data_IF_216619277821
#
_entry.id   IF_216619277821
#
_cell.length_a   1.000
_cell.length_b   1.000
_cell.length_c   1.000
_cell.angle_alpha   90.00
_cell.angle_beta   90.00
_cell.angle_gamma   90.00
#
_symmetry.space_group_name_H-M   'P 1'
#
loop_
_entity.id
_entity.type
_entity.pdbx_description
1 polymer ?
#
# COMPACT_ATOMS: atom_id res chain seq x y z
N UNK A 1 -40.02 1.77 -8.38
CA UNK A 1 -39.68 2.01 -6.89
C UNK A 1 -38.27 2.77 -6.59
N UNK A 2 -37.87 3.90 -6.66
CA UNK A 2 -36.43 4.30 -5.84
C UNK A 2 -36.19 3.11 -4.48
N UNK A 3 -34.83 2.50 -5.12
CA UNK A 3 -34.74 1.73 -3.09
C UNK A 3 -34.63 2.89 -2.12
N UNK A 4 -34.73 2.62 -1.41
CA UNK A 4 -35.10 2.86 0.55
C UNK A 4 -34.85 4.55 0.25
N UNK A 5 -35.50 5.56 0.82
CA UNK A 5 -35.29 7.12 0.66
C UNK A 5 -34.04 7.47 1.79
N UNK A 6 -33.15 6.80 2.04
CA UNK A 6 -32.03 6.70 2.89
C UNK A 6 -31.02 6.45 2.57
N UNK A 7 -30.63 7.41 1.84
CA UNK A 7 -28.85 7.43 1.11
C UNK A 7 -28.14 6.77 1.95
N UNK A 8 -28.24 7.03 3.36
CA UNK A 8 -27.47 7.06 4.47
C UNK A 8 -27.25 5.56 4.94
N UNK A 9 -27.84 4.65 4.38
CA UNK A 9 -28.21 3.87 5.01
C UNK A 9 -26.98 2.31 3.83
N UNK A 10 -26.09 1.82 4.18
CA UNK A 10 -25.94 0.58 3.77
C UNK A 10 -26.54 -0.56 3.02
N UNK A 11 -27.90 -0.18 3.39
CA UNK A 11 -28.64 -1.13 2.58
C UNK A 11 -29.38 -1.16 1.60
N UNK A 12 -29.16 1.06 1.22
CA UNK A 12 -29.41 1.56 0.12
C UNK A 12 -28.35 1.28 -0.91
N UNK A 13 -27.08 1.19 -0.35
CA UNK A 13 -26.23 1.17 -1.75
C UNK A 13 -26.27 -0.33 -2.07
N UNK A 14 -26.73 -1.33 -1.22
CA UNK A 14 -26.65 -3.01 -1.45
C UNK A 14 -28.32 -3.32 -2.49
N UNK A 15 -29.03 -2.51 -2.56
CA UNK A 15 -30.41 -2.30 -3.27
C UNK A 15 -29.94 -1.58 -4.49
N UNK A 16 -29.24 -0.24 -4.64
CA UNK A 16 -28.63 0.00 -5.57
C UNK A 16 -28.06 -0.68 -6.45
N UNK A 17 -27.00 -1.76 -5.75
CA UNK A 17 -26.44 -2.54 -7.05
C UNK A 17 -26.90 -3.85 -7.24
N UNK A 18 -27.90 -4.04 -6.21
CA UNK A 18 -29.06 -5.37 -7.17
C UNK A 18 -29.76 -4.42 -8.17
N UNK A 19 -30.27 -3.18 -8.24
CA UNK A 19 -30.91 -2.59 -9.35
C UNK A 19 -30.02 -2.53 -10.53
N UNK A 20 -28.80 -1.72 -10.22
CA UNK A 20 -27.83 -1.78 -11.68
C UNK A 20 -27.36 -3.65 -11.96
N UNK A 21 -27.24 -4.49 -11.24
CA UNK A 21 -26.94 -5.78 -11.67
C UNK A 21 -28.33 -6.73 -12.62
N UNK A 22 -29.56 -5.88 -11.91
CA UNK A 22 -30.80 -6.53 -11.88
C UNK A 22 -31.71 -6.34 -13.48
N UNK A 23 -32.81 -6.93 -13.44
CA UNK A 23 -33.59 -6.14 -14.78
C UNK A 23 -34.43 -5.45 -14.71
N UNK A 24 -35.02 -4.55 -15.30
CA UNK A 24 -33.83 -3.92 -15.86
C UNK A 24 -32.62 -3.40 -15.03
N UNK A 25 -31.36 -2.92 -15.73
CA UNK A 25 -29.48 -3.04 -15.37
C UNK A 25 -29.30 -2.32 -16.18
N UNK A 26 -28.11 -1.68 -15.66
CA UNK A 26 -27.00 -1.27 -16.61
C UNK A 26 -26.65 -2.61 -17.24
N UNK A 27 -25.94 -2.27 -18.39
CA UNK A 27 -25.35 -3.03 -19.38
C UNK A 27 -23.91 -3.62 -18.60
N UNK A 28 -23.37 -2.59 -18.54
CA UNK A 28 -21.71 -2.49 -18.34
C UNK A 28 -21.79 -3.21 -17.08
N UNK A 29 -22.45 -2.62 -15.24
CA UNK A 29 -22.55 -3.33 -14.27
C UNK A 29 -22.91 -4.60 -14.41
N UNK A 30 -23.85 -5.58 -15.30
CA UNK A 30 -24.26 -6.70 -15.27
C UNK A 30 -22.93 -7.33 -15.97
N UNK A 31 -22.07 -7.25 -16.76
CA UNK A 31 -21.05 -7.89 -17.41
C UNK A 31 -19.82 -8.07 -16.60
N UNK A 32 -19.96 -7.25 -15.64
CA UNK A 32 -18.84 -7.63 -14.51
C UNK A 32 -18.69 -8.62 -13.91
N UNK A 33 -17.44 -8.90 -13.43
CA UNK A 33 -17.01 -10.46 -12.39
C UNK A 33 -15.81 -10.24 -12.07
N UNK A 34 -15.44 -10.53 -10.91
CA UNK A 34 -14.24 -10.54 -9.65
C UNK A 34 -13.34 -10.01 -10.32
N UNK A 35 -12.80 -10.68 -11.82
CA UNK A 35 -11.70 -10.69 -12.74
C UNK A 35 -11.22 -9.60 -13.00
N UNK A 36 -12.61 -8.84 -13.76
CA UNK A 36 -12.36 -7.28 -14.61
C UNK A 36 -12.49 -6.29 -13.43
N UNK A 37 -13.04 -6.80 -11.96
CA UNK A 37 -13.30 -5.77 -11.36
C UNK A 37 -11.86 -5.29 -10.68
N UNK A 38 -11.18 -6.17 -10.48
CA UNK A 38 -9.51 -6.40 -9.63
C UNK A 38 -8.66 -4.97 -10.23
N UNK A 39 -9.09 -4.49 -11.46
CA UNK A 39 -7.74 -2.84 -11.71
C UNK A 39 -8.68 -1.78 -10.79
N UNK A 40 -9.82 -1.93 -11.00
CA UNK A 40 -10.40 -0.86 -10.06
C UNK A 40 -10.28 -0.57 -8.72
N UNK A 41 -10.80 -2.12 -8.26
CA UNK A 41 -10.05 -2.07 -6.57
C UNK A 41 -8.56 -1.76 -6.38
N UNK A 42 -7.78 -1.71 -7.13
CA UNK A 42 -6.19 -1.22 -7.02
C UNK A 42 -6.23 0.16 -7.35
N UNK A 43 -6.85 0.53 -7.90
CA UNK A 43 -6.98 1.73 -8.55
C UNK A 43 -7.57 2.72 -7.23
N UNK A 44 -8.70 2.63 -6.66
CA UNK A 44 -9.46 2.80 -5.86
C UNK A 44 -8.67 3.12 -4.38
N UNK A 45 -7.42 1.75 -4.17
CA UNK A 45 -6.76 1.84 -2.91
C UNK A 45 -5.71 2.79 -3.12
N UNK A 46 -5.08 2.78 -4.59
CA UNK A 46 -4.31 3.82 -4.46
C UNK A 46 -4.69 5.69 -4.35
N UNK A 47 -5.76 6.05 -4.78
CA UNK A 47 -6.19 7.21 -4.78
C UNK A 47 -6.18 7.72 -3.19
N UNK A 48 -7.22 6.54 -2.87
CA UNK A 48 -7.15 6.34 -1.20
C UNK A 48 -5.58 6.94 -0.42
N UNK A 49 -4.80 6.39 -0.97
CA UNK A 49 -3.70 6.40 -0.51
C UNK A 49 -2.88 7.73 -1.18
N UNK A 50 -3.22 8.31 -1.86
CA UNK A 50 -3.00 9.63 -2.12
C UNK A 50 -3.96 10.77 -1.47
N UNK A 51 -4.91 10.46 -1.43
CA UNK A 51 -5.51 11.42 -0.45
C UNK A 51 -5.05 11.55 1.17
N UNK A 52 -4.76 10.40 1.41
CA UNK A 52 -4.50 10.67 2.72
C UNK A 52 -2.91 11.06 2.80
N UNK A 53 -2.19 10.63 1.62
CA UNK A 53 -1.19 11.28 1.56
C UNK A 53 -0.77 13.12 1.76
N UNK A 54 -2.20 13.35 0.56
CA UNK A 54 -2.59 15.42 0.76
C UNK A 54 -3.32 15.43 1.77
N UNK A 55 -3.48 14.57 2.38
CA UNK A 55 -4.13 15.41 3.53
C UNK A 55 -5.57 15.94 3.36
N UNK A 56 -6.32 15.50 1.91
CA UNK A 56 -7.61 15.91 1.35
C UNK A 56 -8.64 14.80 1.89
N UNK A 57 -8.85 15.19 2.86
CA UNK A 57 -10.59 14.60 3.78
C UNK A 57 -11.51 14.58 2.96
N UNK A 58 -11.69 15.39 2.03
CA UNK A 58 -13.03 15.43 1.21
C UNK A 58 -12.89 13.96 -0.10
N UNK A 59 -11.42 14.21 -0.26
CA UNK A 59 -11.17 13.07 -1.90
C UNK A 59 -11.28 11.73 -0.84
N UNK A 60 -10.65 11.49 0.10
CA UNK A 60 -10.45 10.73 1.45
C UNK A 60 -12.07 9.68 1.44
N UNK A 61 -13.13 10.69 1.74
CA UNK A 61 -14.32 10.33 2.34
C UNK A 61 -14.37 9.56 1.12
N UNK A 62 -14.68 10.23 -0.42
CA UNK A 62 -14.76 9.54 -1.70
C UNK A 62 -14.37 7.99 -2.33
N UNK A 63 -12.88 8.33 -2.01
CA UNK A 63 -12.45 6.88 -2.71
C UNK A 63 -12.52 5.70 -1.19
N UNK A 64 -13.14 6.30 0.08
CA UNK A 64 -13.30 5.00 0.91
C UNK A 64 -14.58 4.73 0.67
N UNK A 65 -15.55 5.78 0.01
CA UNK A 65 -16.85 5.00 -1.13
C UNK A 65 -16.79 4.42 -1.73
N UNK A 66 -15.97 4.24 -2.46
CA UNK A 66 -16.06 3.61 -3.56
C UNK A 66 -14.93 2.16 -3.50
N UNK A 67 -14.16 2.49 -2.44
CA UNK A 67 -13.92 1.27 -1.80
C UNK A 67 -14.86 0.29 -1.43
N UNK A 68 -15.99 0.87 -0.47
CA UNK A 68 -16.52 0.24 -0.34
C UNK A 68 -17.74 -0.49 -0.98
N UNK A 69 -18.09 0.58 -2.56
CA UNK A 69 -18.83 0.07 -3.57
C UNK A 69 -18.15 -1.21 -4.48
N UNK A 70 -16.79 -1.54 -3.90
CA UNK A 70 -16.14 -2.60 -4.41
C UNK A 70 -16.04 -3.96 -3.87
N UNK A 71 -16.59 -3.52 -2.79
CA UNK A 71 -16.53 -4.36 -1.76
C UNK A 71 -18.46 -5.37 -1.46
N UNK A 72 -19.02 -4.06 -1.88
CA UNK A 72 -20.48 -4.32 -2.13
C UNK A 72 -20.54 -4.88 -3.15
N UNK A 73 -20.12 -4.49 -4.62
CA UNK A 73 -19.82 -5.29 -6.12
C UNK A 73 -19.54 -6.79 -6.15
N UNK A 74 -18.45 -6.90 -5.33
CA UNK A 74 -18.06 -8.25 -5.42
C UNK A 74 -19.04 -9.16 -4.32
N UNK A 75 -19.56 -8.71 -3.18
CA UNK A 75 -20.49 -9.49 -2.14
C UNK A 75 -21.69 -10.10 -3.92
N UNK A 76 -22.43 -8.92 -4.42
CA UNK A 76 -23.17 -8.87 -5.31
C UNK A 76 -23.16 -9.91 -6.07
N UNK A 77 -22.02 -9.92 -6.95
CA UNK A 77 -21.29 -11.09 -7.92
C UNK A 77 -21.29 -12.66 -7.32
N UNK A 78 -20.99 -12.49 -6.02
CA UNK A 78 -20.96 -13.58 -5.06
C UNK A 78 -22.11 -14.38 -4.85
N UNK A 79 -23.13 -13.72 -4.28
CA UNK A 79 -24.88 -13.52 -4.18
C UNK A 79 -25.03 -13.73 -5.61
N UNK A 80 -24.94 -13.64 -6.12
CA UNK A 80 -25.73 -14.20 -8.02
C UNK A 80 -25.32 -15.33 -8.03
N UNK A 81 -24.00 -15.51 -7.79
CA UNK A 81 -23.42 -17.10 -8.10
C UNK A 81 -24.11 -17.90 -7.24
N UNK A 82 -24.77 -17.75 -5.74
CA UNK A 82 -24.69 -18.41 -4.48
C UNK A 82 -23.81 -19.30 -3.66
N UNK A 83 -22.47 -18.14 -3.89
CA UNK A 83 -21.13 -18.20 -3.15
C UNK A 83 -21.25 -17.74 -1.94
N UNK A 84 -21.18 -16.74 -1.68
CA UNK A 84 -21.45 -16.02 -0.29
C UNK A 84 -22.05 -14.88 -0.08
N UNK A 85 -22.61 -14.00 0.43
CA UNK A 85 -23.31 -12.41 0.82
C UNK A 85 -22.63 -11.90 1.14
N UNK A 86 -23.14 -10.70 1.21
CA UNK A 86 -22.41 -9.02 1.86
C UNK A 86 -22.41 -9.68 3.43
N UNK A 87 -23.72 -10.10 4.12
CA UNK A 87 -24.19 -10.25 5.45
C UNK A 87 -22.58 -11.25 5.96
N UNK A 88 -22.60 -12.38 5.27
CA UNK A 88 -21.40 -13.20 5.56
C UNK A 88 -20.15 -12.90 6.04
N UNK A 89 -19.57 -12.10 4.82
CA UNK A 89 -18.55 -11.23 4.55
C UNK A 89 -18.54 -9.98 5.91
N UNK A 90 -19.31 -9.58 6.14
CA UNK A 90 -19.41 -9.15 7.59
C UNK A 90 -19.55 -9.62 8.89
N UNK A 91 -19.84 -10.83 9.16
CA UNK A 91 -20.12 -11.64 9.74
C UNK A 91 -18.46 -12.85 10.19
N UNK A 92 -17.94 -12.86 9.44
CA UNK A 92 -15.87 -12.97 9.06
C UNK A 92 -15.10 -12.18 9.43
N UNK A 93 -15.63 -11.20 9.42
CA UNK A 93 -14.96 -10.27 9.59
C UNK A 93 -15.13 -9.72 11.19
N UNK A 94 -16.81 -9.29 11.65
CA UNK A 94 -16.64 -8.86 13.14
C UNK A 94 -16.22 -9.97 13.93
N UNK A 95 -16.80 -11.65 13.71
CA UNK A 95 -16.18 -12.91 14.37
C UNK A 95 -14.42 -12.84 14.49
N UNK A 96 -13.81 -12.46 13.44
CA UNK A 96 -12.13 -12.35 13.14
C UNK A 96 -12.00 -11.17 14.32
N UNK A 97 -12.07 -9.63 13.95
CA UNK A 97 -12.39 -8.61 14.75
C UNK A 97 -12.19 -8.69 16.26
N UNK A 98 -13.65 -9.74 16.83
CA UNK A 98 -13.84 -9.73 17.93
C UNK A 98 -12.24 -10.72 18.59
N UNK A 99 -12.13 -11.89 18.33
CA UNK A 99 -11.40 -13.20 18.51
C UNK A 99 -9.83 -12.56 18.46
N UNK A 100 -9.66 -11.38 17.64
CA UNK A 100 -8.31 -11.32 17.49
C UNK A 100 -8.10 -9.72 18.86
N UNK A 101 -9.21 -9.46 19.39
CA UNK A 101 -9.01 -8.15 20.10
C UNK A 101 -9.43 -8.80 21.69
N UNK A 102 -8.67 -9.82 22.62
CA UNK A 102 -8.97 -10.64 23.67
C UNK A 102 -8.94 -9.36 24.48
N UNK A 103 -8.11 -8.35 24.18
CA UNK A 103 -7.85 -7.36 25.20
C UNK A 103 -8.86 -5.98 25.34
N UNK A 104 -9.63 -6.39 24.14
CA UNK A 104 -10.93 -5.08 24.48
C UNK A 104 -12.03 -6.14 24.53
N UNK A 105 -12.35 -6.90 23.87
CA UNK A 105 -13.71 -7.90 24.15
C UNK A 105 -13.52 -9.10 25.31
N UNK A 106 -12.28 -9.50 25.83
CA UNK A 106 -11.82 -10.39 26.68
C UNK A 106 -11.31 -10.28 28.13
N UNK A 107 -10.74 -11.19 28.82
CA UNK A 107 -9.64 -10.94 29.89
C UNK A 107 -8.13 -10.32 29.64
N UNK A 108 -7.78 -10.64 28.36
CA UNK A 108 -6.38 -10.52 27.96
C UNK A 108 -5.87 -8.99 28.45
N UNK A 109 -4.90 -8.92 29.29
CA UNK A 109 -4.00 -7.21 29.71
C UNK A 109 -2.96 -7.21 28.64
N UNK A 110 -2.63 -6.15 28.09
CA UNK A 110 -1.90 -5.86 27.30
C UNK A 110 -1.02 -4.15 27.76
N UNK A 111 -0.06 -3.58 28.09
CA UNK A 111 0.79 -2.54 28.78
C UNK A 111 0.73 -1.68 27.45
N UNK A 112 0.75 -2.22 26.22
CA UNK A 112 0.92 -1.39 24.84
C UNK A 112 1.11 -2.02 23.68
N UNK A 113 1.13 -1.23 22.92
CA UNK A 113 0.86 -1.23 20.99
C UNK A 113 1.81 -2.55 20.67
N UNK A 114 3.03 -2.39 21.23
CA UNK A 114 3.94 -3.83 20.65
C UNK A 114 3.57 -5.07 21.43
N UNK A 115 2.56 -5.44 22.61
CA UNK A 115 2.40 -6.28 23.02
C UNK A 115 0.82 -6.69 22.68
N UNK A 116 0.52 -5.57 21.83
CA UNK A 116 -1.00 -5.92 20.95
C UNK A 116 -0.39 -6.63 19.69
N UNK A 117 0.35 -6.14 19.14
CA UNK A 117 1.28 -6.81 17.90
C UNK A 117 1.21 -8.11 18.40
N UNK A 118 2.14 -8.13 19.55
CA UNK A 118 2.67 -9.51 19.84
C UNK A 118 1.31 -10.62 19.51
N UNK A 119 0.63 -10.70 20.41
CA UNK A 119 -0.68 -11.73 20.64
C UNK A 119 -1.48 -11.28 19.39
N UNK A 120 -1.31 -10.27 18.27
CA UNK A 120 -2.46 -10.02 17.33
C UNK A 120 -1.97 -11.29 16.52
N UNK A 121 -0.42 -11.14 15.91
CA UNK A 121 0.25 -12.29 15.39
C UNK A 121 -0.10 -14.02 16.21
N UNK A 122 0.35 -14.08 17.11
CA UNK A 122 -0.01 -15.78 17.99
C UNK A 122 -1.61 -15.89 17.55
N UNK A 123 -2.61 -14.89 17.77
CA UNK A 123 -3.51 -15.13 17.33
C UNK A 123 -3.67 -15.71 15.77
N UNK A 124 -3.05 -14.81 15.13
CA UNK A 124 -3.33 -15.59 13.49
C UNK A 124 -2.87 -16.57 13.24
N UNK A 125 -1.10 -16.95 13.50
CA UNK A 125 -0.67 -18.64 13.61
C UNK A 125 -1.08 -19.98 14.32
N UNK A 126 -2.60 -19.29 15.56
CA UNK A 126 -3.29 -20.23 15.71
C UNK A 126 -4.58 -20.13 14.83
N UNK A 127 -5.09 -19.17 14.21
CA UNK A 127 -6.43 -19.46 13.36
C UNK A 127 -5.75 -20.69 12.04
N UNK A 128 -4.27 -20.47 11.65
CA UNK A 128 -3.92 -21.15 10.59
C UNK A 128 -3.98 -22.26 10.44
N UNK A 129 -4.88 -23.32 10.13
CA UNK A 129 -5.10 -24.81 10.54
C UNK A 129 -4.14 -25.71 10.03
N UNK A 130 -3.01 -25.66 9.69
CA UNK A 130 -2.00 -26.43 8.93
C UNK A 130 -0.34 -26.37 9.96
N UNK A 131 -0.18 -27.38 10.71
CA UNK A 131 1.83 -27.53 10.44
C UNK A 131 2.46 -27.20 9.63
N UNK A 132 2.45 -27.47 8.75
CA UNK A 132 3.13 -27.27 7.47
C UNK A 132 3.46 -26.00 6.98
N UNK A 133 2.95 -24.57 7.14
CA UNK A 133 2.83 -23.48 6.33
C UNK A 133 3.93 -22.70 6.86
N UNK A 134 4.66 -22.06 5.85
CA UNK A 134 5.95 -21.50 5.76
C UNK A 134 5.19 -19.97 6.95
N UNK A 135 6.61 -19.52 7.76
CA UNK A 135 6.39 -18.40 8.77
C UNK A 135 6.00 -16.97 7.99
N UNK A 136 6.03 -16.99 6.77
CA UNK A 136 6.27 -16.06 5.56
C UNK A 136 4.58 -16.10 4.69
N UNK A 137 3.96 -17.48 4.80
CA UNK A 137 2.84 -17.64 4.54
C UNK A 137 1.74 -16.42 4.16
N UNK A 138 0.88 -16.54 3.58
CA UNK A 138 -0.23 -15.42 3.37
C UNK A 138 0.22 -14.27 3.20
N UNK A 139 1.25 -12.97 3.25
CA UNK A 139 2.11 -12.19 2.35
C UNK A 139 1.56 -12.06 0.97
N UNK A 140 0.75 -11.30 0.23
CA UNK A 140 0.20 -11.19 -0.91
C UNK A 140 1.26 -10.76 -1.70
N UNK A 141 1.83 -12.09 -2.73
CA UNK A 141 2.75 -11.94 -3.39
C UNK A 141 2.95 -10.98 -4.49
N UNK A 142 1.09 -10.51 -5.31
CA UNK A 142 0.99 -9.67 -6.01
C UNK A 142 1.54 -8.20 -5.55
N UNK A 143 2.26 -7.99 -4.08
CA UNK A 143 1.88 -6.64 -3.95
C UNK A 143 3.43 -5.62 -4.57
N UNK A 144 3.48 -4.85 -4.84
CA UNK A 144 4.59 -3.89 -4.97
C UNK A 144 5.83 -4.56 -4.23
N UNK A 145 6.73 -4.55 -4.82
CA UNK A 145 8.21 -4.95 -4.52
C UNK A 145 9.01 -4.60 -3.04
N UNK A 146 8.81 -3.00 -2.78
CA UNK A 146 9.04 -2.96 -1.51
C UNK A 146 8.17 -3.18 -0.24
N UNK A 147 6.58 -3.36 -0.83
CA UNK A 147 5.71 -3.43 0.69
C UNK A 147 5.65 -5.02 0.74
N UNK A 148 6.40 -5.60 -0.31
CA UNK A 148 6.33 -7.42 -0.30
C UNK A 148 7.39 -7.19 0.93
N UNK A 149 8.66 -7.14 0.42
CA UNK A 149 9.72 -7.04 0.93
C UNK A 149 9.90 -6.25 2.43
N UNK A 150 8.92 -5.47 2.44
CA UNK A 150 8.80 -4.90 3.97
C UNK A 150 7.77 -5.98 5.10
N UNK A 151 6.86 -6.21 4.31
CA UNK A 151 5.80 -7.34 4.96
C UNK A 151 6.54 -8.80 5.16
N UNK A 152 7.45 -9.11 4.52
CA UNK A 152 8.27 -10.55 4.44
C UNK A 152 9.14 -10.49 5.83
N UNK A 153 9.61 -9.20 6.19
CA UNK A 153 11.10 -8.78 6.79
C UNK A 153 9.91 -8.78 7.98
N UNK A 154 9.14 -7.67 8.00
CA UNK A 154 8.27 -7.87 9.43
C UNK A 154 7.67 -9.15 9.94
N UNK A 155 7.35 -10.18 9.37
CA UNK A 155 7.10 -11.35 9.80
C UNK A 155 7.93 -12.28 10.23
N UNK A 156 9.22 -12.01 9.60
CA UNK A 156 10.41 -12.65 10.00
C UNK A 156 10.87 -11.97 11.63
N UNK A 157 10.65 -11.15 11.63
CA UNK A 157 11.75 -10.11 12.76
C UNK A 157 10.01 -11.02 13.97
N UNK A 158 9.02 -11.38 13.67
CA UNK A 158 8.31 -11.30 14.79
C UNK A 158 8.42 -13.14 15.34
N UNK A 159 9.39 -13.62 14.46
CA UNK A 159 9.86 -15.02 14.69
C UNK A 159 11.21 -14.93 15.52
N UNK A 160 11.45 -13.62 16.00
CA UNK A 160 13.09 -13.55 16.64
C UNK A 160 14.53 -13.61 15.28
N UNK A 161 13.89 -13.10 14.13
CA UNK A 161 15.00 -12.77 13.09
C UNK A 161 14.61 -11.44 12.43
N UNK A 162 16.01 -10.93 13.46
CA UNK A 162 15.71 -10.03 13.40
C UNK A 162 17.51 -9.29 13.77
N UNK A 163 17.98 -8.06 13.66
CA UNK A 163 19.01 -7.24 14.73
C UNK A 163 19.18 -7.30 15.77
N UNK A 164 20.04 -6.91 16.45
CA UNK A 164 20.34 -6.22 18.03
C UNK A 164 19.66 -4.74 17.68
N UNK A 165 20.70 -4.13 16.64
CA UNK A 165 20.67 -2.70 16.28
C UNK A 165 20.34 -2.30 15.17
N UNK A 166 19.77 -1.21 14.88
CA UNK A 166 20.24 -0.19 13.51
C UNK A 166 21.19 0.01 12.96
N UNK A 167 22.62 0.36 13.76
CA UNK A 167 23.05 0.21 13.32
C UNK A 167 23.72 -0.89 12.44
N UNK A 168 23.77 -2.24 13.11
CA UNK A 168 24.33 -3.57 12.29
C UNK A 168 23.00 -4.00 10.83
N UNK A 169 22.21 -2.95 10.78
CA UNK A 169 21.18 -2.96 9.82
C UNK A 169 21.96 -1.83 8.56
N UNK A 170 22.24 -0.69 9.18
CA UNK A 170 23.06 0.30 7.72
C UNK A 170 24.71 -0.23 7.60
N UNK A 171 25.35 -1.27 8.63
CA UNK A 171 26.14 -2.18 7.94
C UNK A 171 26.12 -2.83 7.10
N UNK A 172 24.78 -3.58 7.01
CA UNK A 172 24.42 -4.41 6.43
C UNK A 172 24.13 -3.83 4.38
N UNK A 173 23.29 -2.79 4.55
CA UNK A 173 23.82 -2.18 3.78
C UNK A 173 25.65 -1.45 2.70
N UNK A 174 25.58 -1.21 3.34
CA UNK A 174 27.38 -1.26 3.23
C UNK A 174 28.22 -1.87 2.39
N UNK A 175 27.99 -3.04 3.48
CA UNK A 175 28.40 -4.88 2.71
C UNK A 175 27.59 -4.51 1.19
N UNK A 176 26.28 -4.87 1.09
CA UNK A 176 25.60 -5.44 0.22
C UNK A 176 25.85 -4.38 -0.97
N UNK A 177 26.48 -2.81 -0.87
CA UNK A 177 26.69 -1.47 -1.90
C UNK A 177 28.04 -2.61 -2.22
N UNK A 178 28.72 -2.79 -1.54
CA UNK A 178 30.65 -3.06 -1.62
C UNK A 178 30.59 -4.74 -2.31
N UNK A 179 29.08 -5.37 -2.13
CA UNK A 179 29.36 -6.72 -3.25
C UNK A 179 28.83 -5.83 -4.56
N UNK A 180 27.80 -5.24 -4.54
CA UNK A 180 27.70 -4.90 -5.87
C UNK A 180 28.71 -4.15 -6.35
N UNK A 181 29.45 -3.36 -6.00
CA UNK A 181 30.60 -2.97 -6.65
C UNK A 181 31.46 -4.06 -7.31
N UNK A 182 31.46 -5.23 -6.41
CA UNK A 182 32.25 -6.39 -6.81
C UNK A 182 31.67 -7.41 -7.97
N UNK A 183 30.29 -7.25 -8.15
CA UNK A 183 29.98 -8.04 -9.23
C UNK A 183 30.64 -8.09 -10.63
N UNK A 184 30.54 -8.73 -11.09
CA UNK A 184 31.41 -9.32 -11.99
C UNK A 184 30.70 -9.40 -13.53
N UNK A 185 29.56 -10.31 -13.59
CA UNK A 185 28.70 -10.76 -14.55
C UNK A 185 27.52 -9.93 -14.25
N UNK A 186 26.15 -10.24 -15.09
CA UNK A 186 25.05 -8.85 -15.03
C UNK A 186 24.20 -9.58 -13.93
N UNK A 187 24.29 -11.21 -14.48
CA UNK A 187 22.98 -11.91 -13.46
C UNK A 187 24.24 -11.77 -11.64
N UNK A 188 24.73 -11.62 -11.34
CA UNK A 188 25.40 -10.94 -10.39
C UNK A 188 25.03 -9.29 -9.54
N UNK A 189 25.22 -8.96 -10.68
CA UNK A 189 24.49 -7.14 -10.35
C UNK A 189 23.19 -7.00 -10.35
N UNK A 190 22.55 -8.01 -10.85
CA UNK A 190 21.35 -7.84 -10.59
C UNK A 190 20.82 -8.39 -9.17
N UNK A 191 21.23 -9.66 -9.06
CA UNK A 191 21.26 -10.22 -7.52
C UNK A 191 21.20 -9.50 -5.86
N UNK A 192 22.72 -8.54 -6.25
CA UNK A 192 23.09 -7.86 -5.36
C UNK A 192 22.54 -6.13 -5.61
N UNK A 193 22.05 -5.67 -6.91
CA UNK A 193 21.43 -4.77 -6.68
C UNK A 193 19.96 -5.17 -6.22
N UNK A 194 19.07 -6.33 -6.25
CA UNK A 194 18.04 -7.00 -5.15
C UNK A 194 18.34 -7.55 -3.84
N UNK A 195 19.60 -7.40 -3.33
CA UNK A 195 19.95 -7.40 -1.81
C UNK A 195 19.97 -6.21 -1.42
N UNK A 196 20.86 -5.22 -2.06
CA UNK A 196 20.86 -3.92 -1.82
C UNK A 196 19.46 -3.14 -1.46
N UNK A 197 18.62 -3.35 -2.66
CA UNK A 197 17.36 -3.00 -2.31
C UNK A 197 16.20 -3.77 -0.79
N UNK A 198 16.77 -4.69 -0.72
CA UNK A 198 16.21 -5.48 0.41
C UNK A 198 16.63 -4.80 1.81
N UNK A 199 18.11 -4.66 1.63
CA UNK A 199 18.36 -4.22 2.75
C UNK A 199 18.20 -2.68 3.35
N UNK A 200 17.96 -1.97 2.49
CA UNK A 200 17.07 -0.49 2.06
C UNK A 200 15.81 -0.90 3.18
N UNK A 201 15.00 -1.45 2.44
CA UNK A 201 13.68 -2.09 2.66
C UNK A 201 13.71 -2.73 4.59
N UNK A 202 14.86 -2.79 4.58
CA UNK A 202 15.39 -3.49 6.14
C UNK A 202 15.23 -2.30 6.81
N UNK A 203 16.44 -1.39 6.74
CA UNK A 203 16.36 -0.04 7.08
C UNK A 203 15.34 0.54 7.42
N UNK A 204 14.16 1.30 6.30
CA UNK A 204 13.33 1.45 6.54
C UNK A 204 12.55 0.53 7.63
N UNK A 205 11.98 -0.52 7.55
CA UNK A 205 11.07 -1.14 8.55
C UNK A 205 11.96 -0.82 10.10
N UNK A 206 12.89 -0.65 10.66
CA UNK A 206 14.02 -0.17 11.50
C UNK A 206 13.22 0.75 12.15
N UNK A 207 13.41 1.71 11.22
CA UNK A 207 13.08 3.37 11.33
C UNK A 207 11.45 3.88 11.76
N UNK A 208 10.94 2.52 11.26
CA UNK A 208 9.24 3.09 10.90
C UNK A 208 9.09 3.93 9.70
N UNK A 209 9.74 3.36 9.00
CA UNK A 209 9.53 4.20 7.46
C UNK A 209 8.59 2.78 6.41
N UNK A 210 7.48 3.41 5.91
CA UNK A 210 6.69 2.51 4.87
C UNK A 210 7.80 2.70 3.83
N UNK A 211 8.59 1.94 3.35
CA UNK A 211 9.65 2.07 1.83
C UNK A 211 9.13 2.47 0.97
N UNK A 212 7.63 1.74 0.52
CA UNK A 212 6.87 1.90 -0.81
C UNK A 212 6.35 3.64 -0.77
N UNK A 213 5.96 4.12 0.22
CA UNK A 213 5.32 5.40 0.30
C UNK A 213 6.77 6.12 0.12
N UNK A 214 7.86 5.79 1.00
CA UNK A 214 9.00 6.92 0.82
C UNK A 214 9.65 7.05 -0.42
N UNK A 215 9.69 6.03 -1.12
CA UNK A 215 10.29 5.57 -2.73
C UNK A 215 8.82 6.88 -3.35
N UNK A 216 8.32 6.35 -3.52
CA UNK A 216 6.56 7.50 -4.07
C UNK A 216 6.61 8.53 -3.52
N UNK A 217 6.92 9.05 -2.40
CA UNK A 217 7.07 10.43 -2.08
C UNK A 217 8.63 11.01 -2.85
N UNK A 218 9.70 10.43 -2.84
CA UNK A 218 10.97 10.51 -3.50
C UNK A 218 10.82 10.71 -4.71
N UNK A 219 9.87 9.85 -6.17
CA UNK A 219 9.56 10.04 -7.13
C UNK A 219 8.76 11.42 -7.58
N UNK A 220 8.08 11.64 -6.71
CA UNK A 220 7.27 12.95 -6.93
C UNK A 220 7.78 14.11 -6.61
N UNK A 221 8.50 14.26 -5.72
CA UNK A 221 9.73 15.30 -5.50
C UNK A 221 10.68 15.27 -6.42
N UNK A 222 11.13 14.02 -6.98
CA UNK A 222 11.93 14.24 -8.47
C UNK A 222 11.19 15.06 -9.63
N UNK A 223 9.66 14.44 -9.76
CA UNK A 223 8.91 15.17 -10.74
C UNK A 223 8.77 16.38 -10.36
N UNK A 224 8.49 16.92 -9.27
CA UNK A 224 8.20 18.81 -9.28
C UNK A 224 9.27 19.19 -9.73
N UNK A 225 10.39 18.43 -8.82
CA UNK A 225 11.27 19.54 -9.77
C UNK A 225 12.12 19.56 -10.67
N UNK A 226 12.23 18.12 -11.11
CA UNK A 226 12.22 18.36 -12.68
C UNK A 226 11.15 19.18 -13.76
N UNK A 227 10.13 19.29 -13.77
CA UNK A 227 8.40 19.89 -14.27
C UNK A 227 9.30 21.58 -14.08
N UNK A 228 9.69 22.07 -13.00
CA UNK A 228 9.78 23.38 -12.74
C UNK A 228 11.40 23.32 -13.54
N UNK A 229 12.44 22.69 -13.33
CA UNK A 229 13.43 22.69 -14.39
C UNK A 229 12.97 23.63 -15.72
N UNK A 230 12.28 22.53 -16.28
CA UNK A 230 11.71 22.41 -17.51
C UNK A 230 10.98 23.83 -17.88
N UNK A 231 10.80 24.19 -16.72
CA UNK A 231 9.38 25.65 -16.34
C UNK A 231 10.87 26.79 -16.59
N UNK A 232 11.67 26.77 -16.22
CA UNK A 232 12.57 27.72 -15.80
C UNK A 232 13.69 27.70 -17.37
N UNK A 233 13.74 26.58 -17.71
CA UNK A 233 14.56 26.27 -18.96
C UNK A 233 13.32 27.22 -20.36
N UNK A 234 12.27 26.96 -20.41
CA UNK A 234 11.47 27.73 -21.19
C UNK A 234 11.29 29.17 -21.37
N UNK A 235 11.48 29.51 -19.86
CA UNK A 235 11.58 31.20 -19.49
C UNK A 235 12.34 31.82 -19.94
N UNK A 236 13.91 31.05 -19.79
CA UNK A 236 15.01 31.62 -20.06
C UNK A 236 15.24 31.42 -21.74
N UNK A 237 14.53 30.69 -22.26
CA UNK A 237 14.77 30.48 -23.56
C UNK A 237 15.93 29.23 -24.05
N UNK A 238 15.93 28.60 -23.41
CA UNK A 238 16.93 27.73 -23.25
C UNK A 238 16.66 26.19 -23.55
N UNK A 239 17.60 25.25 -23.95
CA UNK A 239 16.64 23.95 -24.22
C UNK A 239 17.30 22.96 -23.25
N UNK A 240 16.48 22.45 -22.53
CA UNK A 240 17.31 21.34 -21.10
C UNK A 240 18.09 20.44 -21.83
N UNK A 241 17.87 19.71 -22.91
CA UNK A 241 18.85 18.70 -23.28
C UNK A 241 19.89 19.42 -23.78
N UNK A 242 20.52 20.51 -24.61
CA UNK A 242 21.41 20.72 -24.81
C UNK A 242 22.55 21.12 -23.71
N UNK A 243 22.06 21.54 -22.38
CA UNK A 243 22.61 22.16 -21.14
C UNK A 243 23.33 20.56 -20.94
N UNK A 244 25.15 21.53 -20.17
CA UNK A 244 25.83 20.60 -19.63
C UNK A 244 25.24 20.28 -18.10
N UNK A 245 26.12 18.86 -17.47
CA UNK A 245 25.77 18.43 -17.10
C UNK A 245 25.75 19.43 -15.28
N UNK A 246 26.41 20.60 -15.24
CA UNK A 246 27.19 21.24 -14.37
C UNK A 246 25.86 22.59 -14.32
N UNK A 247 25.36 22.53 -15.42
CA UNK A 247 24.24 23.77 -15.93
C UNK A 247 22.79 22.93 -15.54
N UNK A 248 22.47 21.85 -15.50
CA UNK A 248 21.46 20.93 -14.80
C UNK A 248 21.36 20.70 -13.65
N UNK A 249 22.87 20.49 -12.93
CA UNK A 249 22.87 20.97 -11.80
C UNK A 249 22.46 22.34 -10.74
N UNK A 250 23.01 22.96 -11.75
CA UNK A 250 22.38 24.52 -10.94
C UNK A 250 20.75 24.74 -11.08
N UNK A 251 20.09 24.28 -12.05
CA UNK A 251 18.65 24.17 -12.52
C UNK A 251 18.45 23.29 -10.88
N UNK A 252 18.92 22.09 -11.07
CA UNK A 252 18.44 21.47 -9.79
C UNK A 252 18.45 22.19 -8.25
N UNK A 253 19.49 22.62 -8.51
CA UNK A 253 19.95 22.91 -6.90
C UNK A 253 18.77 24.97 -6.97
N UNK A 254 18.56 25.40 -8.30
CA UNK A 254 17.30 26.21 -7.98
C UNK A 254 16.03 26.00 -7.79
N UNK A 255 15.38 24.78 -8.29
CA UNK A 255 14.49 23.68 -8.26
C UNK A 255 14.55 23.06 -6.65
N UNK A 256 14.82 23.13 -6.36
CA UNK A 256 15.47 22.62 -4.33
C UNK A 256 14.98 23.49 -3.52
N UNK A 257 15.32 24.50 -4.27
CA UNK A 257 15.38 26.28 -3.18
C UNK A 257 13.53 26.29 -3.40
N UNK A 258 13.31 26.48 -4.47
CA UNK A 258 12.02 26.86 -5.01
C UNK A 258 10.41 26.00 -4.52
N UNK A 259 11.66 24.81 -4.35
CA UNK A 259 10.31 23.26 -3.61
C UNK A 259 10.17 23.89 -2.38
N UNK A 260 10.94 24.15 -1.26
CA UNK A 260 11.22 24.64 0.07
C UNK A 260 10.56 26.16 0.35
N UNK A 261 10.75 27.18 -0.95
CA UNK A 261 10.02 28.10 -0.35
C UNK A 261 8.46 27.86 -0.45
N UNK A 262 7.63 26.96 -1.37
CA UNK A 262 6.45 26.83 -2.06
C UNK A 262 6.19 25.77 -1.29
N UNK A 263 6.52 24.66 0.19
CA UNK A 263 5.91 24.03 1.09
C UNK A 263 5.59 24.34 1.97
N UNK A 264 5.15 26.23 2.27
CA UNK A 264 4.54 26.72 3.65
C UNK A 264 3.26 27.02 2.99
N UNK A 265 2.16 26.94 1.17
CA UNK A 265 1.31 27.31 1.27
C UNK A 265 -0.08 25.94 0.94
#
# INVERSE_FOLDING_TARGET
MTPNNDLKSFDSLVQILARLRGNPGCPWDKEQTHASLRRYLLEECYEALEAIEQEDMKRLAEELGDILFQVAFHGRIAQEQGEFTLKEVIQILNEKLIRRHPHVFGDVKVANAREVEVNWEAIKRQERDRSDMSLLDGVPKIMPALAYSQAIQDRASHSGFDWNTIEGVLEKVAEEIDELKMASSQDEREAELGDVLFALVNSGRWLAIDAESALRRANERFFRRFTYMERLCRQRGVSFPSLALEEKEALWGEAKVWERSNKEL
#
